data_IF_244887918889
#
_entry.id   IF_244887918889
#
_cell.length_a   1.000
_cell.length_b   1.000
_cell.length_c   1.000
_cell.angle_alpha   90.00
_cell.angle_beta   90.00
_cell.angle_gamma   90.00
#
_symmetry.space_group_name_H-M   'P 1'
#
loop_
_entity.id
_entity.type
_entity.pdbx_description
1 polymer ?
#
# COMPACT_ATOMS: atom_id res chain seq x y z
N UNK A 1 -1.89 18.15 15.88
CA UNK A 1 -2.34 19.07 14.83
C UNK A 1 -2.22 18.02 13.97
N UNK A 2 -3.81 17.74 12.84
CA UNK A 2 -2.99 17.00 11.94
C UNK A 2 -2.29 17.23 10.76
N UNK A 3 -1.39 17.28 10.82
CA UNK A 3 -0.50 17.56 9.47
C UNK A 3 -0.62 17.47 7.85
N UNK A 4 -1.51 17.97 7.31
CA UNK A 4 -2.16 17.64 5.95
C UNK A 4 -1.17 17.17 4.95
N UNK A 5 0.07 17.32 5.22
CA UNK A 5 0.78 17.00 4.19
C UNK A 5 1.22 15.40 4.32
N UNK A 6 1.60 15.39 3.15
CA UNK A 6 1.60 13.25 3.35
C UNK A 6 2.99 13.06 3.52
N UNK A 7 3.21 12.09 5.04
CA UNK A 7 4.25 11.77 5.30
C UNK A 7 5.19 10.80 4.83
N UNK A 8 6.34 10.88 5.00
CA UNK A 8 7.34 9.75 4.38
C UNK A 8 7.74 9.23 5.90
N UNK A 9 7.12 7.79 5.44
CA UNK A 9 7.62 6.73 6.73
C UNK A 9 9.14 5.73 7.01
N UNK A 10 9.57 5.93 8.06
CA UNK A 10 10.89 5.28 7.71
C UNK A 10 10.57 3.47 8.46
N UNK A 11 11.67 2.97 8.39
CA UNK A 11 11.81 1.53 7.96
C UNK A 11 10.96 0.67 9.36
N UNK A 12 11.55 1.56 10.42
CA UNK A 12 10.83 1.04 11.64
C UNK A 12 8.95 1.58 11.96
N UNK A 13 8.41 1.89 11.28
CA UNK A 13 7.38 2.50 11.69
C UNK A 13 6.19 1.28 10.79
N UNK A 14 7.00 0.36 9.95
CA UNK A 14 6.35 -0.78 9.07
C UNK A 14 6.45 -1.92 9.60
N UNK A 15 5.29 -2.25 9.86
CA UNK A 15 5.12 -3.82 10.21
C UNK A 15 4.76 -4.84 9.02
N UNK A 16 5.46 -6.18 9.18
CA UNK A 16 4.69 -6.80 8.46
C UNK A 16 3.25 -7.39 8.38
N UNK A 17 2.14 -7.44 7.61
CA UNK A 17 0.76 -7.97 7.50
C UNK A 17 0.67 -9.19 8.32
N UNK A 18 -0.08 -9.71 9.04
CA UNK A 18 -0.30 -10.93 9.43
C UNK A 18 -0.29 -12.00 8.35
N UNK A 19 -1.20 -11.68 7.65
CA UNK A 19 -1.82 -13.06 6.00
C UNK A 19 -0.73 -12.68 5.12
N UNK A 20 0.33 -12.27 5.51
CA UNK A 20 1.75 -12.30 4.45
C UNK A 20 2.86 -13.55 4.61
N UNK A 21 2.56 -14.77 3.53
CA UNK A 21 3.15 -15.64 3.51
C UNK A 21 4.25 -15.54 2.50
N UNK A 22 5.76 -16.68 2.66
CA UNK A 22 6.78 -16.57 2.34
C UNK A 22 6.51 -16.61 0.39
N UNK A 23 5.31 -17.31 0.01
CA UNK A 23 4.86 -17.57 -1.21
C UNK A 23 4.07 -16.73 -1.68
N UNK A 24 3.73 -15.63 -1.09
CA UNK A 24 2.36 -14.64 -1.95
C UNK A 24 3.51 -13.43 -1.94
N UNK A 25 2.32 -12.80 -2.21
CA UNK A 25 2.69 -10.94 -2.07
C UNK A 25 2.72 -10.33 -0.82
N UNK A 26 3.37 -10.55 -0.22
CA UNK A 26 3.57 -9.71 1.46
C UNK A 26 3.82 -8.27 1.17
N UNK A 27 3.34 -8.10 2.42
CA UNK A 27 2.93 -5.94 2.39
C UNK A 27 3.77 -6.20 3.71
N UNK A 28 4.43 -4.84 3.77
CA UNK A 28 4.28 -4.16 5.36
C UNK A 28 3.47 -2.91 4.63
N UNK A 29 2.68 -2.66 6.00
CA UNK A 29 1.90 -1.28 6.49
C UNK A 29 2.49 -0.83 8.15
N UNK A 30 2.68 0.69 7.18
CA UNK A 30 2.54 1.63 8.60
C UNK A 30 1.47 2.52 8.73
N UNK A 31 1.32 2.99 10.03
CA UNK A 31 0.25 3.97 10.28
C UNK A 31 1.32 4.93 11.50
N UNK A 32 0.40 5.92 11.02
CA UNK A 32 0.92 7.46 12.20
C UNK A 32 -0.14 8.66 11.10
N UNK A 33 -0.82 9.55 12.27
CA UNK A 33 -1.14 10.95 12.24
C UNK A 33 -2.12 10.52 11.34
N UNK A 34 -2.68 9.50 11.32
CA UNK A 34 -4.51 9.57 10.14
C UNK A 34 -3.87 8.90 8.66
N UNK A 35 -2.33 8.61 8.34
CA UNK A 35 -1.99 8.26 7.07
C UNK A 35 -1.58 7.17 7.52
N UNK A 36 -1.73 5.71 6.30
CA UNK A 36 -1.37 4.61 6.51
C UNK A 36 -0.32 4.68 5.17
N UNK A 37 1.32 4.01 5.22
CA UNK A 37 1.90 3.27 4.24
C UNK A 37 1.69 2.01 3.89
N UNK A 38 2.18 1.66 2.59
CA UNK A 38 1.75 0.37 2.42
C UNK A 38 3.42 0.42 1.45
N UNK A 39 4.29 -1.02 1.70
CA UNK A 39 5.29 -1.48 0.68
C UNK A 39 5.27 -2.70 0.57
N UNK A 40 6.59 -3.11 -0.75
CA UNK A 40 6.23 -5.17 -0.85
C UNK A 40 7.49 -5.11 0.26
N UNK A 41 6.82 -5.78 0.80
CA UNK A 41 7.99 -6.57 2.11
C UNK A 41 8.87 -7.43 1.40
N UNK A 42 8.99 -7.70 0.32
CA UNK A 42 9.73 -8.60 -0.64
C UNK A 42 10.83 -7.30 -1.24
N UNK A 43 10.76 -6.22 -1.15
CA UNK A 43 11.88 -5.44 -1.69
C UNK A 43 12.77 -4.67 -0.14
N UNK A 44 14.00 -4.53 -0.65
CA UNK A 44 14.71 -4.16 0.43
C UNK A 44 14.62 -2.75 1.10
N UNK A 45 14.82 -1.95 2.17
CA UNK A 45 13.85 -0.70 2.41
C UNK A 45 15.22 0.39 1.51
N UNK A 46 14.65 0.91 0.63
CA UNK A 46 15.17 2.16 0.44
C UNK A 46 16.20 2.09 -1.15
N UNK A 47 15.91 1.35 -1.37
CA UNK A 47 16.56 0.70 -2.72
C UNK A 47 15.46 1.16 -3.97
N UNK A 48 15.51 1.67 -4.75
CA UNK A 48 14.81 1.89 -6.40
C UNK A 48 13.38 1.32 -6.56
N UNK A 49 13.67 -0.10 -5.93
CA UNK A 49 12.28 -0.82 -6.11
C UNK A 49 11.49 -0.61 -5.08
N UNK A 50 12.06 0.43 -4.36
CA UNK A 50 10.97 0.31 -2.44
C UNK A 50 10.07 1.45 -2.63
N UNK A 51 9.37 1.08 -3.55
CA UNK A 51 7.93 1.88 -3.71
C UNK A 51 6.88 1.81 -2.72
N UNK A 52 6.84 3.55 -1.85
CA UNK A 52 5.45 3.31 -0.85
C UNK A 52 3.80 3.87 -1.22
N UNK A 53 3.12 3.13 -1.40
CA UNK A 53 1.98 4.04 -1.51
C UNK A 53 1.03 4.35 -0.20
N UNK A 54 1.06 5.61 -0.45
CA UNK A 54 0.63 6.40 0.95
C UNK A 54 -0.89 7.03 0.96
N UNK A 55 -1.50 6.58 1.67
CA UNK A 55 -3.04 6.83 2.40
C UNK A 55 -3.53 7.89 2.89
N UNK A 56 -4.34 8.46 3.07
CA UNK A 56 -5.19 8.69 4.48
C UNK A 56 -5.60 7.50 5.14
N UNK A 57 -6.21 7.66 6.24
CA UNK A 57 -6.73 6.57 6.98
C UNK A 57 -8.15 6.11 5.70
N UNK A 58 -8.89 7.28 5.93
CA UNK A 58 -10.63 6.86 5.07
C UNK A 58 -10.31 6.42 3.92
N UNK A 59 -9.37 7.25 2.95
CA UNK A 59 -9.21 6.38 1.59
C UNK A 59 -8.73 5.16 1.41
N UNK A 60 -7.63 4.96 2.57
CA UNK A 60 -7.26 3.21 2.84
C UNK A 60 -8.41 2.23 3.20
N UNK A 61 -9.52 2.90 3.99
CA UNK A 61 -10.55 2.09 4.67
C UNK A 61 -11.52 1.81 3.93
N UNK A 62 -11.73 3.09 2.73
CA UNK A 62 -12.55 3.12 1.31
C UNK A 62 -12.31 1.88 0.52
N UNK A 63 -10.81 1.68 -0.07
CA UNK A 63 -9.94 0.86 -0.50
C UNK A 63 -10.54 -0.58 0.04
N UNK A 64 -9.91 -1.08 1.00
CA UNK A 64 -10.42 -2.15 2.08
C UNK A 64 -12.14 -2.31 1.96
N UNK A 65 -12.62 -1.34 2.15
CA UNK A 65 -14.32 -2.06 2.02
C UNK A 65 -14.60 -2.45 0.50
N UNK A 66 -14.15 -1.63 -0.16
CA UNK A 66 -14.41 -2.30 -1.72
C UNK A 66 -13.73 -3.22 -2.11
N UNK A 67 -12.41 -3.82 -1.71
CA UNK A 67 -11.78 -5.17 -2.01
C UNK A 67 -12.77 -6.45 -1.53
N UNK A 68 -12.75 -5.75 0.46
CA UNK A 68 -13.99 -6.69 0.83
C UNK A 68 -15.31 -7.24 0.52
N UNK A 69 -15.62 -6.04 -0.14
CA UNK A 69 -17.03 -6.32 -0.96
C UNK A 69 -17.15 -6.67 -2.48
N UNK A 70 -15.97 -7.37 -3.08
CA UNK A 70 -15.56 -7.89 -4.33
C UNK A 70 -15.48 -7.09 -5.31
N UNK A 71 -15.83 -5.10 -5.03
CA UNK A 71 -15.77 -4.51 -5.54
C UNK A 71 -14.69 -3.69 -6.20
N UNK A 72 -13.61 -4.69 -6.76
CA UNK A 72 -12.51 -3.61 -7.50
C UNK A 72 -12.94 -3.74 -9.38
N UNK A 73 -13.16 -2.53 -9.79
CA UNK A 73 -12.40 -3.40 -11.23
C UNK A 73 -12.02 -4.19 -11.82
N UNK A 74 -11.90 -5.00 -12.30
CA UNK A 74 -11.32 -6.34 -13.08
C UNK A 74 -9.69 -5.57 -13.55
N UNK A 75 -8.90 -5.82 -13.01
CA UNK A 75 -7.52 -4.80 -13.22
C UNK A 75 -7.43 -5.22 -15.33
N UNK A 76 -8.23 -3.90 -15.64
CA UNK A 76 -7.98 -3.61 -17.19
C UNK A 76 -6.36 -3.52 -17.47
N UNK A 77 -5.77 -4.50 -17.84
CA UNK A 77 -4.69 -5.29 -18.93
C UNK A 77 -4.89 -4.67 -20.15
N UNK A 78 -5.14 -3.13 -20.03
CA UNK A 78 -5.05 -2.33 -21.40
C UNK A 78 -3.69 -3.07 -22.09
N UNK A 79 -3.91 -3.89 -23.15
CA UNK A 79 -3.59 -4.42 -24.18
C UNK A 79 -3.72 -3.03 -25.03
N UNK A 80 -2.75 -2.36 -25.01
CA UNK A 80 -2.35 -1.08 -25.91
C UNK A 80 -1.77 -1.92 -26.90
N UNK A 81 -2.69 -2.62 -28.02
CA UNK A 81 -2.37 -2.51 -29.28
C UNK A 81 -2.18 -1.50 -30.07
N UNK A 82 -0.66 -0.39 -30.05
CA UNK A 82 -0.58 0.84 -30.70
C UNK A 82 -0.56 0.42 -32.29
N UNK A 83 -1.43 1.12 -33.27
CA UNK A 83 -1.13 1.14 -34.61
C UNK A 83 0.06 1.90 -35.43
#
# INVERSE_FOLDING_TARGET
MMSNARPTFSQPEFRKAGRSQPTKECVHVARRDGWVGVRDSKKAFGTSGDHHLVFTAGQFDDFLGRVLGGDLPSPRIGSTRQI
#
